data_IF_582973994124
#
_entry.id   IF_582973994124
#
_cell.length_a   1.000
_cell.length_b   1.000
_cell.length_c   1.000
_cell.angle_alpha   90.00
_cell.angle_beta   90.00
_cell.angle_gamma   90.00
#
_symmetry.space_group_name_H-M   'P 1'
#
loop_
_entity.id
_entity.type
_entity.pdbx_description
1 polymer ?
#
# COMPACT_ATOMS: atom_id res chain seq x y z
N UNK A 1 -26.77 -19.25 5.58
CA UNK A 1 -25.81 -19.84 6.53
C UNK A 1 -24.74 -20.67 5.24
N UNK A 2 -25.33 -21.59 4.42
CA UNK A 2 -23.98 -22.25 3.24
C UNK A 2 -23.13 -21.15 2.37
N UNK A 3 -23.86 -19.93 2.07
CA UNK A 3 -23.06 -18.78 1.54
C UNK A 3 -22.13 -18.60 2.40
N UNK A 4 -22.25 -18.15 3.69
CA UNK A 4 -20.72 -17.70 4.38
C UNK A 4 -20.23 -18.80 4.25
N UNK A 5 -20.91 -19.79 5.16
CA UNK A 5 -19.42 -20.81 4.74
C UNK A 5 -18.39 -21.13 3.74
N UNK A 6 -18.99 -21.13 2.65
CA UNK A 6 -18.19 -20.87 1.60
C UNK A 6 -17.46 -19.46 1.41
N UNK A 7 -17.76 -18.56 1.78
CA UNK A 7 -17.03 -17.12 1.62
C UNK A 7 -16.23 -17.33 2.58
N UNK A 8 -16.13 -17.81 3.83
CA UNK A 8 -15.28 -17.70 5.16
C UNK A 8 -14.11 -19.24 4.56
N UNK A 9 -14.53 -19.87 4.11
CA UNK A 9 -13.89 -20.78 3.34
C UNK A 9 -13.10 -20.27 2.21
N UNK A 10 -13.63 -19.89 1.33
CA UNK A 10 -12.74 -19.00 0.12
C UNK A 10 -12.16 -17.94 0.49
N UNK A 11 -12.20 -17.25 1.86
CA UNK A 11 -11.44 -15.83 1.92
C UNK A 11 -9.93 -16.54 2.45
N UNK A 12 -10.20 -17.81 3.08
CA UNK A 12 -9.47 -18.76 4.14
C UNK A 12 -8.15 -19.19 3.32
N UNK A 13 -9.04 -20.11 2.08
CA UNK A 13 -8.12 -21.12 0.91
C UNK A 13 -6.66 -19.67 0.07
N UNK A 14 -7.64 -18.79 -0.27
CA UNK A 14 -6.84 -17.26 -0.83
C UNK A 14 -5.77 -17.26 -0.13
N UNK A 15 -6.26 -16.64 1.05
CA UNK A 15 -5.79 -15.46 1.93
C UNK A 15 -4.67 -15.80 3.00
N UNK A 16 -4.75 -17.19 3.25
CA UNK A 16 -4.57 -17.55 4.88
C UNK A 16 -2.74 -18.03 4.38
N UNK A 17 -2.29 -18.13 5.94
CA UNK A 17 -0.99 -18.62 5.93
C UNK A 17 -0.41 -19.84 4.89
N UNK A 18 -1.36 -21.07 5.03
CA UNK A 18 -1.16 -21.93 3.97
C UNK A 18 -2.47 -21.93 2.74
N UNK A 19 -2.60 -20.46 2.62
CA UNK A 19 -3.53 -20.45 1.40
C UNK A 19 -2.78 -20.11 -0.25
N UNK A 20 -3.50 -20.21 -1.00
CA UNK A 20 -3.14 -20.21 -2.69
C UNK A 20 -2.07 -19.05 -2.95
N UNK A 21 -2.42 -17.83 -2.16
CA UNK A 21 -1.96 -16.52 -2.68
C UNK A 21 -1.01 -15.80 -1.60
N UNK A 22 -1.63 -16.21 -0.55
CA UNK A 22 -1.04 -15.28 0.68
C UNK A 22 0.00 -15.57 0.95
N UNK A 23 0.74 -16.46 0.72
CA UNK A 23 2.17 -17.16 0.93
C UNK A 23 3.13 -16.06 0.40
N UNK A 24 2.90 -16.26 -1.08
CA UNK A 24 3.11 -15.52 -2.59
C UNK A 24 3.57 -14.02 -2.10
N UNK A 25 2.35 -13.62 -1.01
CA UNK A 25 2.13 -11.74 -0.89
C UNK A 25 3.05 -11.99 0.69
N UNK A 26 3.85 -12.85 0.86
CA UNK A 26 4.30 -12.71 2.06
C UNK A 26 5.69 -13.10 2.41
N UNK A 27 6.00 -13.47 1.19
CA UNK A 27 7.52 -13.92 0.76
C UNK A 27 7.90 -12.52 -0.21
N UNK A 28 6.74 -12.05 -1.05
CA UNK A 28 7.03 -10.70 -1.34
C UNK A 28 7.73 -9.51 -0.48
N UNK A 29 6.70 -9.42 0.43
CA UNK A 29 6.98 -8.19 1.92
C UNK A 29 8.18 -9.02 2.83
N UNK A 30 8.58 -9.68 3.12
CA UNK A 30 9.48 -10.08 3.12
C UNK A 30 10.96 -9.74 2.70
N UNK A 31 10.69 -10.09 1.04
CA UNK A 31 11.85 -9.48 0.05
C UNK A 31 12.19 -8.34 0.23
N UNK A 32 10.70 -7.15 0.27
CA UNK A 32 11.03 -5.81 0.26
C UNK A 32 12.03 -5.37 1.38
N UNK A 33 11.56 -5.77 2.68
CA UNK A 33 12.45 -5.44 3.85
C UNK A 33 13.28 -5.86 3.91
N UNK A 34 14.33 -7.14 3.50
CA UNK A 34 15.26 -7.42 3.14
C UNK A 34 16.09 -6.27 1.91
N UNK A 35 15.28 -6.11 0.85
CA UNK A 35 16.08 -5.12 0.25
C UNK A 35 16.27 -3.95 0.70
N UNK A 36 15.56 -3.07 1.11
CA UNK A 36 15.26 -2.02 2.15
C UNK A 36 16.96 -1.88 3.06
N UNK A 37 17.80 -3.02 3.63
CA UNK A 37 18.97 -2.82 4.11
C UNK A 37 19.87 -3.03 3.27
N UNK A 38 19.61 -3.17 1.87
CA UNK A 38 20.90 -3.20 0.83
C UNK A 38 21.08 -1.37 0.53
N UNK A 39 22.56 -1.43 0.16
CA UNK A 39 23.22 -0.19 -0.84
C UNK A 39 22.73 0.08 -1.82
N UNK A 40 21.43 -0.66 -2.36
CA UNK A 40 21.49 -0.39 -3.80
C UNK A 40 20.77 0.96 -4.45
N UNK A 41 19.47 1.44 -4.00
CA UNK A 41 19.02 2.49 -4.29
C UNK A 41 18.74 3.16 -3.35
N UNK A 42 18.52 4.78 -2.88
CA UNK A 42 18.56 5.67 -1.79
C UNK A 42 17.08 5.68 -1.91
N UNK A 43 15.95 5.92 -2.94
CA UNK A 43 15.16 6.01 -3.11
C UNK A 43 13.77 4.90 -3.19
N UNK A 44 12.79 4.47 -2.58
CA UNK A 44 11.37 3.72 -3.37
C UNK A 44 11.22 4.25 -4.12
N UNK A 45 10.48 3.66 -5.19
CA UNK A 45 10.09 4.14 -6.05
C UNK A 45 8.65 4.10 -6.52
N UNK A 46 7.88 5.29 -6.00
CA UNK A 46 5.78 5.12 -6.65
C UNK A 46 5.28 5.78 -7.26
N UNK A 47 6.43 6.00 -8.55
CA UNK A 47 6.00 6.75 -9.80
C UNK A 47 4.71 6.22 -11.03
N UNK A 48 4.47 4.98 -10.44
CA UNK A 48 3.57 4.37 -11.70
C UNK A 48 2.39 5.07 -11.78
N UNK A 49 2.12 5.36 -13.21
CA UNK A 49 1.34 6.05 -13.91
C UNK A 49 1.23 7.79 -12.88
N UNK A 50 2.05 8.00 -12.64
CA UNK A 50 2.62 9.20 -12.06
C UNK A 50 2.22 10.65 -13.12
N UNK A 51 1.15 11.18 -13.21
CA UNK A 51 1.02 12.57 -13.83
C UNK A 51 -0.78 12.15 -14.35
N UNK A 52 -0.74 11.43 -14.62
CA UNK A 52 -2.22 10.36 -15.17
C UNK A 52 -3.48 10.16 -14.26
N UNK A 53 -3.68 10.38 -13.32
CA UNK A 53 -4.39 10.24 -12.40
C UNK A 53 -5.08 11.58 -12.38
N UNK A 54 -6.82 11.61 -12.85
CA UNK A 54 -7.81 12.42 -12.75
C UNK A 54 -8.33 12.72 -11.48
N UNK A 55 -8.14 14.33 -11.49
CA UNK A 55 -9.03 15.02 -10.28
C UNK A 55 -10.45 14.90 -10.62
N UNK A 56 -11.38 14.36 -9.45
CA UNK A 56 -13.14 14.34 -9.55
C UNK A 56 -13.45 15.02 -8.85
N UNK A 57 -12.76 16.19 -7.96
CA UNK A 57 -12.43 17.15 -7.03
C UNK A 57 -12.73 16.71 -5.45
N UNK A 58 -13.21 15.57 -4.95
CA UNK A 58 -13.36 15.45 -4.19
C UNK A 58 -12.59 13.99 -3.62
N UNK A 59 -12.17 13.14 -4.69
CA UNK A 59 -10.72 12.20 -4.86
C UNK A 59 -10.25 12.17 -6.21
N UNK A 60 -9.38 11.75 -6.47
CA UNK A 60 -8.36 11.45 -7.50
C UNK A 60 -9.02 10.10 -7.80
N UNK A 61 -8.65 9.70 -9.37
CA UNK A 61 -9.28 8.68 -9.99
C UNK A 61 -7.50 8.13 -10.32
N UNK A 62 -7.12 7.05 -10.41
CA UNK A 62 -6.38 6.51 -10.37
C UNK A 62 -6.34 5.33 -11.48
N UNK A 63 -5.30 4.53 -12.14
CA UNK A 63 -5.59 3.40 -13.32
C UNK A 63 -5.33 2.11 -11.83
N UNK A 64 -6.18 1.01 -12.09
CA UNK A 64 -5.86 0.07 -11.24
C UNK A 64 -4.85 -0.67 -11.09
N UNK A 65 -3.56 -0.69 -11.82
CA UNK A 65 -2.42 -1.27 -11.49
C UNK A 65 -1.16 0.09 -11.32
N UNK A 66 -1.93 1.38 -11.02
CA UNK A 66 -0.82 2.38 -10.76
C UNK A 66 -0.53 2.42 -9.02
N UNK A 67 0.63 3.62 -8.89
CA UNK A 67 0.51 3.58 -7.87
C UNK A 67 0.38 4.66 -6.57
N UNK A 68 -1.06 5.16 -6.82
CA UNK A 68 -2.00 6.36 -6.82
C UNK A 68 -2.29 6.71 -5.39
N UNK A 69 -2.68 5.29 -4.90
CA UNK A 69 -3.11 4.79 -3.36
C UNK A 69 -2.06 4.93 -2.38
N UNK A 70 -0.66 4.40 -3.30
CA UNK A 70 0.31 4.40 -2.28
C UNK A 70 1.32 5.18 -1.78
N UNK A 71 1.03 6.35 -3.12
CA UNK A 71 1.52 8.10 -2.81
C UNK A 71 0.28 8.44 -1.98
N UNK A 72 -1.16 8.46 -1.77
CA UNK A 72 -1.96 9.00 -1.32
C UNK A 72 -1.53 8.41 0.23
N UNK A 73 -1.53 7.12 0.58
CA UNK A 73 -1.28 6.34 2.07
C UNK A 73 -0.04 6.86 2.42
N UNK A 74 1.37 7.10 2.28
CA UNK A 74 2.57 7.81 2.24
C UNK A 74 2.34 9.37 2.24
N UNK A 75 1.94 10.78 1.84
CA UNK A 75 1.43 11.61 1.95
C UNK A 75 0.76 11.70 3.55
N UNK A 76 -0.26 10.91 3.44
CA UNK A 76 -1.10 11.01 4.82
C UNK A 76 0.18 10.83 6.09
N UNK A 77 0.55 9.26 5.87
CA UNK A 77 1.42 8.90 7.00
C UNK A 77 2.35 9.75 7.14
N UNK A 78 3.15 10.55 6.13
CA UNK A 78 4.06 11.77 6.86
C UNK A 78 3.69 13.15 6.94
N UNK A 79 2.35 13.34 6.59
CA UNK A 79 1.85 14.05 7.74
C UNK A 79 1.20 14.02 9.12
N UNK A 80 1.18 12.41 9.43
CA UNK A 80 0.59 12.12 11.09
C UNK A 80 2.23 12.16 11.43
N UNK A 81 3.76 11.60 10.88
CA UNK A 81 4.71 11.72 11.31
C UNK A 81 5.18 13.28 11.66
N UNK A 82 5.31 14.15 10.83
CA UNK A 82 5.62 15.30 11.05
C UNK A 82 4.61 16.31 12.09
N UNK A 83 3.33 15.72 12.14
CA UNK A 83 2.28 16.65 12.90
C UNK A 83 2.90 17.97 13.88
N UNK A 84 3.36 17.71 14.78
CA UNK A 84 3.08 17.97 15.97
C UNK A 84 4.85 19.16 15.98
N UNK A 85 5.85 18.61 14.91
CA UNK A 85 6.79 19.59 14.10
C UNK A 85 6.37 20.73 13.85
N UNK A 86 5.25 20.77 12.74
CA UNK A 86 4.46 21.54 12.50
C UNK A 86 3.87 22.64 12.64
N UNK A 87 3.68 22.20 13.61
CA UNK A 87 2.97 22.96 15.07
C UNK A 87 3.89 23.63 15.97
N UNK A 88 4.74 23.31 15.91
CA UNK A 88 5.93 24.12 16.57
C UNK A 88 7.26 25.67 15.65
N UNK A 89 6.49 25.00 14.24
CA UNK A 89 7.66 25.99 13.57
C UNK A 89 6.08 27.16 13.55
N UNK A 90 5.38 27.15 13.49
CA UNK A 90 3.59 28.11 13.43
C UNK A 90 3.58 28.86 14.52
N UNK A 91 4.24 28.46 15.28
CA UNK A 91 4.39 29.29 16.84
C UNK A 91 5.55 29.76 17.41
#
# INVERSE_FOLDING_TARGET
ESMLKRTILYSRLINSSFGMVGPDDLTAYHRVQNGLESNGSEWVEMHRHFGRDEDKGDHFHGLLTGDLDIRTQYKAWKEYMTKDQLSQEVA
#
